data_IF_928892439101
#
_entry.id   IF_928892439101
#
_cell.length_a   1.000
_cell.length_b   1.000
_cell.length_c   1.000
_cell.angle_alpha   90.00
_cell.angle_beta   90.00
_cell.angle_gamma   90.00
#
_symmetry.space_group_name_H-M   'P 1'
#
loop_
_entity.id
_entity.type
_entity.pdbx_description
1 polymer ?
#
# COMPACT_ATOMS: atom_id res chain seq x y z
N UNK A 1 -24.51 -29.07 -3.81
CA UNK A 1 -23.52 -27.60 -3.44
C UNK A 1 -23.38 -27.58 -1.85
N UNK A 2 -21.67 -28.46 -1.29
CA UNK A 2 -21.78 -28.84 -0.53
C UNK A 2 -20.96 -27.62 0.50
N UNK A 3 -21.73 -27.17 1.53
CA UNK A 3 -21.29 -26.16 2.62
C UNK A 3 -20.47 -26.80 3.54
N UNK A 4 -19.25 -26.87 3.40
CA UNK A 4 -18.35 -27.65 4.66
C UNK A 4 -18.37 -26.45 5.94
N UNK A 5 -18.89 -26.73 6.69
CA UNK A 5 -18.73 -26.62 7.97
C UNK A 5 -18.08 -27.36 9.05
N UNK A 6 -16.95 -26.56 8.87
CA UNK A 6 -15.81 -27.04 10.02
C UNK A 6 -15.74 -26.21 11.25
N UNK A 7 -16.62 -26.53 12.24
CA UNK A 7 -16.86 -26.40 13.73
C UNK A 7 -15.43 -26.94 14.21
N UNK A 8 -14.19 -26.10 14.42
CA UNK A 8 -13.69 -26.50 15.46
C UNK A 8 -13.09 -25.23 15.85
N UNK A 9 -13.41 -25.40 17.90
CA UNK A 9 -13.41 -24.92 18.65
C UNK A 9 -11.87 -25.23 19.28
N UNK A 10 -10.83 -24.20 19.07
CA UNK A 10 -9.54 -24.66 19.74
C UNK A 10 -8.44 -25.31 18.57
N UNK A 11 -8.39 -24.59 17.99
CA UNK A 11 -6.38 -25.19 16.95
C UNK A 11 -5.72 -23.90 17.65
N UNK A 12 -4.27 -24.48 18.13
CA UNK A 12 -3.29 -23.68 18.04
C UNK A 12 -2.80 -23.25 17.10
N UNK A 13 -2.55 -21.84 16.63
CA UNK A 13 -2.22 -21.23 15.89
C UNK A 13 -1.05 -21.95 14.90
N UNK A 14 -0.87 -23.04 15.15
CA UNK A 14 0.72 -23.10 14.03
C UNK A 14 -0.68 -23.97 13.23
N UNK A 15 -0.24 -24.18 11.71
CA UNK A 15 -0.76 -25.08 10.80
C UNK A 15 -2.45 -24.59 10.17
N UNK A 16 -2.75 -23.69 10.48
CA UNK A 16 -4.48 -24.06 9.54
C UNK A 16 -3.72 -23.93 7.57
N UNK A 17 -3.19 -25.23 7.74
CA UNK A 17 -2.19 -25.61 6.07
C UNK A 17 -3.33 -26.57 5.79
N UNK A 18 -5.09 -26.60 6.32
CA UNK A 18 -5.92 -27.08 5.45
C UNK A 18 -6.37 -25.65 4.92
N UNK A 19 -5.74 -26.10 3.22
CA UNK A 19 -5.52 -24.91 2.40
C UNK A 19 -7.46 -24.98 2.49
N UNK A 20 -7.98 -23.76 2.81
CA UNK A 20 -9.76 -23.95 2.39
C UNK A 20 -10.14 -23.43 0.88
N UNK A 21 -10.01 -23.82 -0.10
CA UNK A 21 -10.37 -23.51 -1.13
C UNK A 21 -11.68 -22.90 -1.80
N UNK A 22 -11.56 -22.05 -2.89
CA UNK A 22 -12.99 -21.02 -2.71
C UNK A 22 -13.33 -20.33 -1.70
N UNK A 23 -14.62 -20.20 -1.56
CA UNK A 23 -15.40 -19.32 -0.41
C UNK A 23 -14.50 -19.92 1.22
N UNK A 24 -14.19 -19.05 1.89
CA UNK A 24 -13.66 -18.69 3.06
C UNK A 24 -14.10 -18.51 4.16
N UNK A 25 -14.57 -18.48 4.97
CA UNK A 25 -15.98 -18.23 5.31
C UNK A 25 -14.84 -18.25 7.88
N UNK A 26 -15.14 -17.09 7.84
CA UNK A 26 -14.74 -17.53 9.54
C UNK A 26 -15.59 -17.60 10.17
N UNK A 27 -15.57 -18.37 11.04
CA UNK A 27 -16.28 -18.81 12.13
C UNK A 27 -16.60 -17.69 13.34
N UNK A 28 -17.82 -17.64 13.20
CA UNK A 28 -18.82 -16.38 14.09
C UNK A 28 -18.30 -17.54 15.69
N UNK A 29 -18.01 -16.17 16.38
CA UNK A 29 -17.39 -16.21 17.86
C UNK A 29 -15.86 -15.78 17.81
N UNK A 30 -15.00 -16.01 16.84
CA UNK A 30 -13.87 -15.75 16.50
C UNK A 30 -13.69 -14.19 16.62
N UNK A 31 -12.92 -13.69 17.66
CA UNK A 31 -12.32 -12.00 18.14
C UNK A 31 -11.71 -11.70 16.90
N UNK A 32 -10.16 -12.25 17.04
CA UNK A 32 -9.67 -11.99 15.81
C UNK A 32 -8.80 -12.71 14.83
N UNK A 33 -8.59 -12.19 13.65
CA UNK A 33 -7.38 -12.95 12.77
C UNK A 33 -6.00 -12.42 12.85
N UNK A 34 -5.46 -13.55 13.65
CA UNK A 34 -4.36 -13.33 13.62
C UNK A 34 -3.43 -12.29 12.45
N UNK A 35 -1.87 -12.24 12.66
CA UNK A 35 -0.90 -12.11 11.52
C UNK A 35 -0.76 -13.37 10.83
N UNK A 36 -0.71 -12.98 9.15
CA UNK A 36 -0.84 -14.13 8.06
C UNK A 36 -1.44 -15.57 8.57
N UNK A 37 -2.40 -15.26 9.10
CA UNK A 37 -3.67 -16.32 8.87
C UNK A 37 -4.01 -17.58 7.73
N UNK A 38 -4.19 -16.54 6.35
CA UNK A 38 -4.26 -17.47 5.50
C UNK A 38 -2.75 -17.35 4.56
N UNK A 39 -1.68 -16.62 4.87
CA UNK A 39 -0.51 -16.67 3.83
C UNK A 39 -0.68 -17.98 2.93
N UNK A 40 0.06 -17.10 1.96
CA UNK A 40 0.12 -18.29 0.81
C UNK A 40 -0.79 -19.04 0.71
N UNK A 41 -2.36 -18.61 0.60
CA UNK A 41 -3.52 -19.99 0.16
C UNK A 41 -3.63 -19.24 -0.95
N UNK A 42 -3.52 -19.63 -2.01
CA UNK A 42 -3.77 -19.61 -3.40
C UNK A 42 -4.75 -20.61 -4.58
N UNK A 43 -5.32 -20.75 -3.65
CA UNK A 43 -6.94 -21.57 -3.62
C UNK A 43 -7.92 -20.37 -3.26
N UNK A 44 -8.09 -19.81 -2.21
CA UNK A 44 -9.18 -18.88 -1.84
C UNK A 44 -9.60 -18.30 -3.15
N UNK A 45 -11.36 -17.69 -2.85
CA UNK A 45 -11.23 -16.81 -4.13
C UNK A 45 -12.62 -15.94 -3.20
N UNK A 46 -13.16 -16.15 -2.35
CA UNK A 46 -13.64 -15.33 -1.08
C UNK A 46 -13.30 -15.46 -0.22
N UNK A 47 -13.51 -14.27 1.09
CA UNK A 47 -13.47 -14.44 2.45
C UNK A 47 -14.25 -13.62 3.17
N UNK A 48 -15.04 -14.03 4.24
CA UNK A 48 -15.80 -13.45 4.47
C UNK A 48 -15.97 -13.24 6.81
N UNK A 49 -16.01 -12.24 7.22
CA UNK A 49 -15.49 -11.49 7.91
C UNK A 49 -16.80 -11.38 9.02
N UNK A 50 -16.94 -12.03 10.15
CA UNK A 50 -18.40 -12.36 10.55
C UNK A 50 -18.19 -11.04 12.08
N UNK A 51 -19.15 -10.87 12.38
CA UNK A 51 -19.61 -9.43 13.41
C UNK A 51 -18.90 -10.02 14.93
N UNK A 52 -18.68 -10.98 15.06
CA UNK A 52 -17.68 -11.11 15.98
C UNK A 52 -16.37 -10.41 16.20
N UNK A 53 -14.95 -10.57 14.65
CA UNK A 53 -14.01 -10.08 14.70
C UNK A 53 -13.64 -9.18 14.75
N UNK A 54 -12.90 -8.31 16.10
CA UNK A 54 -12.89 -7.32 16.20
C UNK A 54 -11.38 -7.06 15.92
N UNK A 55 -10.30 -7.35 15.16
CA UNK A 55 -9.16 -7.16 14.83
C UNK A 55 -8.66 -8.07 13.88
N UNK A 56 -7.87 -7.46 12.94
CA UNK A 56 -7.04 -8.27 11.41
C UNK A 56 -5.86 -7.94 11.74
N UNK A 57 -5.21 -8.90 11.79
CA UNK A 57 -3.58 -8.51 11.78
C UNK A 57 -3.01 -8.70 10.60
N UNK A 58 -1.67 -8.25 10.53
CA UNK A 58 -1.30 -8.05 9.61
C UNK A 58 -0.53 -9.59 8.26
N UNK A 59 -0.54 -8.91 7.20
CA UNK A 59 0.11 -10.17 5.92
C UNK A 59 -1.39 -11.18 6.08
N UNK A 60 -2.72 -11.14 6.53
CA UNK A 60 -3.70 -12.23 7.27
C UNK A 60 -3.61 -12.82 5.78
N UNK A 61 -3.95 -12.32 4.29
CA UNK A 61 -3.79 -12.80 2.70
C UNK A 61 -2.93 -12.56 2.33
N UNK A 62 -2.01 -12.66 2.50
CA UNK A 62 -0.61 -12.33 1.52
C UNK A 62 -0.90 -13.36 0.94
N UNK A 63 0.23 -13.19 -0.53
CA UNK A 63 0.20 -14.03 -1.36
C UNK A 63 -1.18 -14.77 -1.88
N UNK A 64 -2.10 -14.70 -1.32
CA UNK A 64 -3.60 -15.30 -2.00
C UNK A 64 -3.69 -14.83 -3.55
N UNK A 65 -3.25 -15.05 -4.15
CA UNK A 65 -3.52 -14.46 -5.32
C UNK A 65 -4.85 -14.51 -6.58
N UNK A 66 -5.72 -15.89 -5.86
CA UNK A 66 -7.30 -15.74 -6.24
C UNK A 66 -7.99 -15.20 -5.90
N UNK A 67 -7.81 -14.36 -4.65
CA UNK A 67 -8.44 -13.74 -3.74
C UNK A 67 -8.72 -12.53 -4.18
N UNK A 68 -10.31 -12.56 -4.71
CA UNK A 68 -10.83 -11.01 -5.06
C UNK A 68 -11.73 -10.36 -4.80
N UNK A 69 -12.26 -10.84 -3.27
CA UNK A 69 -13.30 -10.29 -2.28
C UNK A 69 -13.18 -10.53 -1.96
N UNK A 70 -13.44 -9.78 -0.39
CA UNK A 70 -13.50 -9.69 1.18
C UNK A 70 -15.02 -9.70 1.70
N UNK A 71 -15.43 -10.30 2.12
CA UNK A 71 -16.81 -9.19 2.80
C UNK A 71 -17.12 -9.41 4.26
N UNK A 72 -17.75 -8.63 5.11
CA UNK A 72 -17.92 -8.35 6.00
C UNK A 72 -19.33 -8.37 6.92
N UNK A 73 -19.41 -8.84 7.56
CA UNK A 73 -20.93 -9.06 7.99
C UNK A 73 -21.70 -7.55 8.51
N UNK A 74 -22.82 -7.46 7.92
CA UNK A 74 -23.21 -5.94 7.99
C UNK A 74 -23.10 -5.42 9.23
N UNK A 75 -23.47 -6.05 10.41
CA UNK A 75 -23.58 -5.85 11.91
C UNK A 75 -22.37 -6.00 12.42
N UNK A 76 -21.43 -6.28 11.85
CA UNK A 76 -19.47 -6.03 12.43
C UNK A 76 -19.59 -4.71 12.95
N UNK A 77 -19.66 -4.31 14.18
CA UNK A 77 -19.33 -3.07 14.83
C UNK A 77 -17.90 -2.32 14.47
N UNK A 78 -16.76 -2.87 13.76
CA UNK A 78 -15.15 -2.48 13.67
C UNK A 78 -15.26 -2.39 12.15
N UNK A 79 -15.31 -3.24 10.91
CA UNK A 79 -14.82 -3.01 10.39
C UNK A 79 -16.07 -3.04 8.70
N UNK A 80 -16.34 -2.68 7.82
CA UNK A 80 -17.51 -2.77 6.42
C UNK A 80 -16.58 -3.53 5.40
N UNK A 81 -17.04 -3.74 4.57
CA UNK A 81 -16.68 -4.03 2.83
C UNK A 81 -16.93 -3.42 1.96
N UNK A 82 -16.31 -2.61 1.25
CA UNK A 82 -16.91 -1.80 -0.22
C UNK A 82 -15.89 -2.73 -1.54
N UNK A 83 -16.93 -2.86 -2.55
CA UNK A 83 -16.12 -3.42 -3.34
C UNK A 83 -15.20 -4.63 -3.04
N UNK A 84 -15.51 -5.00 -2.45
CA UNK A 84 -14.88 -6.76 -1.51
C UNK A 84 -12.94 -6.31 -1.07
N UNK A 85 -13.40 -5.09 -0.75
CA UNK A 85 -11.79 -4.26 0.22
C UNK A 85 -12.52 -4.08 1.26
N UNK A 86 -11.71 -4.24 2.42
CA UNK A 86 -12.20 -4.34 4.23
C UNK A 86 -11.51 -2.62 4.82
N UNK A 87 -12.53 -2.17 5.03
CA UNK A 87 -12.33 -0.88 5.81
C UNK A 87 -12.94 -0.58 7.14
N UNK A 88 -12.09 0.42 8.20
CA UNK A 88 -12.83 0.53 8.96
C UNK A 88 -14.28 0.56 9.05
N UNK A 89 -15.06 1.13 10.25
CA UNK A 89 -16.77 0.94 10.38
C UNK A 89 -17.13 2.31 9.49
N UNK A 90 -16.69 3.65 10.08
CA UNK A 90 -16.49 4.40 9.45
C UNK A 90 -15.83 5.10 7.36
N UNK A 91 -15.39 3.95 7.55
CA UNK A 91 -14.77 3.99 5.66
C UNK A 91 -13.34 4.96 5.69
N UNK A 92 -13.01 5.88 6.56
CA UNK A 92 -11.63 6.60 6.33
C UNK A 92 -10.31 5.53 6.56
N UNK A 93 -10.04 4.12 7.37
CA UNK A 93 -9.31 3.62 6.78
C UNK A 93 -9.49 2.64 6.23
N UNK A 94 -8.73 2.20 5.28
CA UNK A 94 -8.53 0.86 4.54
C UNK A 94 -7.36 -0.08 4.61
N UNK A 95 -7.76 -0.94 5.15
CA UNK A 95 -7.72 -2.03 6.47
C UNK A 95 -7.16 -3.18 5.47
N UNK A 96 -7.58 -3.50 4.91
CA UNK A 96 -7.22 -4.89 3.81
C UNK A 96 -7.51 -5.20 2.14
N UNK A 97 -6.60 -4.99 1.38
CA UNK A 97 -7.10 -5.17 -0.18
C UNK A 97 -6.84 -6.70 -0.29
N UNK A 98 -7.48 -7.14 -0.62
CA UNK A 98 -7.38 -8.97 -1.40
C UNK A 98 -6.07 -9.00 -2.85
N UNK A 99 -5.17 -9.56 -2.49
CA UNK A 99 -3.84 -9.68 -3.79
C UNK A 99 -4.39 -10.02 -4.88
N UNK A 100 -5.50 -10.43 -5.34
CA UNK A 100 -6.06 -10.56 -6.93
C UNK A 100 -6.84 -9.33 -7.27
N UNK A 101 -7.05 -8.26 -6.67
CA UNK A 101 -7.78 -7.38 -7.44
C UNK A 101 -6.65 -6.99 -8.38
N UNK A 102 -7.01 -6.17 -9.31
CA UNK A 102 -6.49 -5.67 -10.51
C UNK A 102 -6.97 -4.20 -11.07
N UNK A 103 -6.02 -4.04 -12.23
CA UNK A 103 -6.59 -3.02 -12.76
C UNK A 103 -6.84 -1.35 -11.65
N UNK A 104 -7.10 -0.80 -12.26
CA UNK A 104 -7.29 0.87 -11.61
C UNK A 104 -7.54 0.80 -10.19
N UNK A 105 -7.46 1.24 -9.06
CA UNK A 105 -8.49 1.10 -7.88
C UNK A 105 -8.12 2.35 -7.37
N UNK A 106 -9.33 3.40 -7.19
CA UNK A 106 -9.88 4.82 -6.40
C UNK A 106 -10.20 3.99 -4.31
N UNK A 107 -9.37 5.01 -3.99
CA UNK A 107 -10.24 4.99 -2.61
C UNK A 107 -11.36 5.67 -2.51
N UNK A 108 -12.21 5.41 -1.93
CA UNK A 108 -13.24 6.40 -1.48
C UNK A 108 -12.36 7.82 -0.76
N UNK A 109 -13.30 8.96 -1.05
CA UNK A 109 -13.15 10.15 -1.35
C UNK A 109 -12.87 10.38 0.41
N UNK A 110 -13.44 9.89 1.51
CA UNK A 110 -13.77 10.11 2.61
C UNK A 110 -12.26 9.31 3.24
N UNK A 111 -11.53 8.85 2.97
CA UNK A 111 -10.91 7.89 3.16
C UNK A 111 -9.27 8.90 3.94
N UNK A 112 -9.23 8.55 5.11
CA UNK A 112 -7.22 9.23 5.14
C UNK A 112 -6.44 8.95 5.81
N UNK A 113 -6.60 6.89 5.81
CA UNK A 113 -5.67 6.35 6.27
C UNK A 113 -5.61 5.48 5.55
N UNK A 114 -4.78 4.40 5.23
CA UNK A 114 -3.96 3.29 5.04
C UNK A 114 -3.41 2.38 5.92
N UNK A 115 -3.48 1.28 6.17
CA UNK A 115 -3.58 0.49 7.13
C UNK A 115 -1.97 -0.10 6.47
N UNK A 116 -1.15 -0.62 6.91
CA UNK A 116 0.39 -0.86 6.77
C UNK A 116 -0.21 -2.25 6.22
N UNK A 117 0.91 -2.71 5.20
CA UNK A 117 0.89 -3.68 4.17
C UNK A 117 -0.66 -4.10 3.19
N UNK A 118 -1.48 -3.02 3.67
CA UNK A 118 -3.29 -2.69 3.60
C UNK A 118 -3.12 -3.35 1.40
N UNK A 119 -1.90 -3.45 0.93
CA UNK A 119 -2.23 -3.82 -0.61
C UNK A 119 -1.07 -4.81 -1.12
N UNK A 120 -0.14 -4.92 0.14
CA UNK A 120 1.06 -6.08 0.29
C UNK A 120 0.41 -7.17 -0.90
N UNK A 121 1.51 -7.08 -2.18
CA UNK A 121 1.29 -8.37 -2.85
C UNK A 121 0.02 -8.24 -4.31
N UNK A 122 -0.81 -6.90 -4.07
CA UNK A 122 -1.57 -6.88 -5.05
C UNK A 122 -0.70 -6.98 -6.98
N UNK A 123 -0.15 -7.63 -6.63
CA UNK A 123 0.43 -7.52 -8.06
C UNK A 123 -0.50 -7.33 -9.57
N UNK A 124 -1.61 -7.28 -9.76
CA UNK A 124 -2.72 -7.33 -10.95
C UNK A 124 -3.04 -5.57 -11.14
N UNK A 125 -3.06 -4.75 -9.82
CA UNK A 125 -3.13 -3.54 -9.64
C UNK A 125 -2.19 -2.74 -10.87
N UNK A 126 -2.98 -1.78 -11.35
CA UNK A 126 -2.00 -1.16 -12.37
C UNK A 126 -2.17 0.17 -11.75
N UNK A 127 -2.72 0.67 -11.16
CA UNK A 127 -2.64 2.44 -10.86
C UNK A 127 -3.41 2.38 -9.77
N UNK A 128 -3.24 3.61 -8.45
CA UNK A 128 -4.01 3.64 -7.62
C UNK A 128 -4.30 5.21 -7.84
N UNK A 129 -5.30 5.55 -7.26
CA UNK A 129 -6.12 7.03 -6.84
C UNK A 129 -6.43 7.38 -5.25
N UNK A 130 -5.33 8.15 -4.91
CA UNK A 130 -5.02 8.10 -3.35
C UNK A 130 -6.03 9.72 -3.26
N UNK A 131 -7.35 9.65 -2.03
CA UNK A 131 -7.66 11.09 -1.94
C UNK A 131 -7.23 12.20 -1.02
N UNK A 132 -7.09 13.33 -1.44
CA UNK A 132 -6.08 14.39 -0.70
C UNK A 132 -6.23 14.65 0.73
N UNK A 133 -6.95 13.50 1.51
CA UNK A 133 -6.92 13.49 3.01
C UNK A 133 -6.14 12.48 3.23
N UNK A 134 -5.24 11.36 2.60
CA UNK A 134 -3.90 10.56 3.00
C UNK A 134 -3.10 11.42 3.32
N UNK A 135 -2.16 11.73 4.84
CA UNK A 135 -0.80 12.14 4.69
C UNK A 135 -0.13 11.69 5.14
N UNK A 136 0.00 10.24 4.71
CA UNK A 136 1.29 9.01 4.92
C UNK A 136 0.58 7.71 4.12
N UNK A 137 1.98 7.20 3.33
CA UNK A 137 1.73 6.12 2.65
C UNK A 137 2.31 5.01 4.25
N UNK A 138 1.77 4.28 4.56
CA UNK A 138 2.50 3.31 5.78
C UNK A 138 3.65 2.39 5.12
N UNK A 139 3.84 1.73 6.08
CA UNK A 139 4.73 0.77 5.83
C UNK A 139 4.57 -0.63 5.41
N UNK A 140 5.28 -0.59 4.34
CA UNK A 140 4.86 -1.56 2.95
C UNK A 140 3.35 -1.70 2.18
N UNK A 141 3.13 -0.72 2.26
CA UNK A 141 1.44 0.16 1.85
C UNK A 141 1.46 -1.15 0.46
N UNK A 142 2.19 -0.64 -0.16
CA UNK A 142 2.38 -1.85 -1.78
C UNK A 142 3.58 -2.36 -1.92
N UNK A 143 3.85 -2.97 -1.05
CA UNK A 143 5.19 -3.79 -0.96
C UNK A 143 4.61 -4.93 -1.69
N UNK A 144 5.37 -5.74 -3.31
CA UNK A 144 4.92 -6.45 -4.15
C UNK A 144 3.86 -6.33 -5.34
N UNK A 145 2.97 -4.96 -5.49
CA UNK A 145 2.50 -4.46 -6.30
C UNK A 145 3.40 -4.04 -7.52
N UNK A 146 4.11 -5.44 -8.44
CA UNK A 146 4.51 -5.39 -9.16
C UNK A 146 3.88 -5.08 -10.88
N UNK A 147 2.78 -4.81 -10.26
CA UNK A 147 1.49 -4.28 -11.45
C UNK A 147 1.29 -2.49 -11.34
N UNK A 148 2.14 -2.18 -10.54
CA UNK A 148 1.56 -0.67 -9.82
C UNK A 148 2.54 0.14 -10.54
N UNK A 149 2.37 0.75 -12.01
CA UNK A 149 2.62 1.65 -12.82
C UNK A 149 2.72 3.40 -12.57
N UNK A 150 1.52 3.45 -11.84
CA UNK A 150 1.28 4.74 -11.64
C UNK A 150 0.30 4.82 -10.53
N UNK A 151 1.28 6.31 -9.71
CA UNK A 151 0.39 6.68 -8.17
C UNK A 151 0.69 8.00 -8.47
N UNK A 152 -0.03 8.84 -8.18
CA UNK A 152 -0.39 10.09 -7.95
C UNK A 152 -0.32 10.55 -6.30
N UNK A 153 1.00 11.06 -5.81
CA UNK A 153 0.62 12.05 -4.30
C UNK A 153 -0.14 12.43 -3.49
N UNK A 154 -1.29 12.51 -2.96
CA UNK A 154 -1.68 13.55 -2.84
C UNK A 154 -1.27 15.25 -2.03
N UNK A 155 -2.08 16.42 -2.61
CA UNK A 155 -0.84 17.07 -2.32
C UNK A 155 -0.66 17.29 -0.27
N UNK A 156 -1.22 16.36 0.57
CA UNK A 156 -1.20 16.73 1.88
C UNK A 156 -0.28 15.70 2.33
N UNK A 157 0.67 14.82 1.08
CA UNK A 157 1.22 13.80 1.79
C UNK A 157 3.07 14.04 2.15
N UNK A 158 3.05 13.41 3.56
CA UNK A 158 4.26 14.11 4.44
C UNK A 158 5.20 12.99 4.75
N UNK A 159 4.63 11.96 4.43
CA UNK A 159 5.62 10.62 4.86
C UNK A 159 5.35 9.16 3.90
N UNK A 160 6.57 8.90 3.16
CA UNK A 160 6.24 7.31 2.60
C UNK A 160 7.16 6.64 3.62
N UNK A 161 6.54 5.31 4.24
CA UNK A 161 7.26 4.41 5.07
C UNK A 161 8.01 3.51 4.52
N UNK A 162 8.67 2.51 5.44
CA UNK A 162 9.47 1.52 5.14
C UNK A 162 8.62 0.77 4.06
N UNK A 163 9.51 0.61 2.74
CA UNK A 163 9.17 -0.59 2.19
C UNK A 163 7.60 -0.57 1.07
N UNK A 164 7.29 1.03 1.53
CA UNK A 164 6.04 1.18 0.66
C UNK A 164 5.51 1.02 -0.74
N UNK A 165 6.86 1.14 -1.37
CA UNK A 165 7.19 0.98 -2.78
C UNK A 165 7.66 -0.36 -3.25
N UNK A 166 8.06 -0.83 -1.99
CA UNK A 166 9.26 -2.48 -2.79
C UNK A 166 8.71 -2.98 -3.62
N UNK A 167 9.05 -3.18 -4.72
CA UNK A 167 9.01 -4.46 -6.04
C UNK A 167 7.71 -3.77 -6.16
N UNK A 168 7.53 -2.24 -7.07
CA UNK A 168 6.36 -2.07 -7.81
C UNK A 168 7.10 -1.25 -9.23
N UNK A 169 6.50 -1.30 -10.00
CA UNK A 169 7.40 -0.83 -11.61
C UNK A 169 6.96 0.48 -12.09
N UNK A 170 6.19 1.32 -10.86
CA UNK A 170 6.73 3.06 -10.95
C UNK A 170 7.64 3.43 -11.53
N UNK A 171 7.21 4.38 -12.91
CA UNK A 171 9.00 5.19 -13.51
C UNK A 171 9.42 6.37 -12.66
N UNK A 172 8.17 6.94 -12.67
CA UNK A 172 8.02 8.74 -12.35
C UNK A 172 7.09 8.54 -10.94
N UNK A 173 7.84 9.29 -9.80
CA UNK A 173 7.04 9.96 -8.89
C UNK A 173 7.27 11.74 -8.26
N UNK A 174 6.09 12.11 -8.61
CA UNK A 174 6.09 13.45 -8.07
C UNK A 174 5.34 13.88 -6.73
N UNK A 175 6.48 14.11 -5.70
CA UNK A 175 6.68 14.54 -4.45
C UNK A 175 5.67 16.25 -4.19
N UNK A 176 4.57 16.25 -3.45
CA UNK A 176 3.98 17.30 -3.03
C UNK A 176 5.11 18.02 -2.05
N UNK A 177 4.63 19.33 -2.13
CA UNK A 177 5.00 20.68 -1.27
C UNK A 177 5.51 20.14 0.11
N UNK A 178 4.87 19.32 0.68
CA UNK A 178 4.36 19.12 2.12
C UNK A 178 5.42 18.11 2.89
N UNK A 179 6.14 16.98 1.79
CA UNK A 179 7.08 16.15 1.94
C UNK A 179 8.03 16.53 2.86
N UNK A 180 7.87 15.22 3.85
CA UNK A 180 8.91 15.61 5.30
C UNK A 180 9.74 14.74 5.22
N UNK A 181 9.54 13.28 4.92
CA UNK A 181 10.31 12.31 5.28
C UNK A 181 10.26 11.22 4.55
N UNK A 182 10.76 10.03 4.08
CA UNK A 182 10.72 9.33 2.99
C UNK A 182 12.00 7.85 4.12
N UNK A 183 10.76 6.99 4.40
CA UNK A 183 11.89 5.71 5.34
C UNK A 183 12.54 4.95 4.68
N UNK A 184 13.18 4.04 5.37
CA UNK A 184 14.32 3.28 4.28
C UNK A 184 13.66 2.40 3.47
N UNK A 185 14.20 2.04 2.52
CA UNK A 185 14.06 1.15 1.33
C UNK A 185 13.01 1.40 0.37
N UNK A 186 12.07 2.50 0.89
CA UNK A 186 10.70 3.08 0.17
C UNK A 186 10.51 2.69 -0.94
N UNK A 187 11.59 2.87 -1.79
CA UNK A 187 11.45 2.71 -3.53
C UNK A 187 12.86 1.30 -3.85
N UNK A 188 13.13 0.57 -2.89
CA UNK A 188 13.89 -0.48 -3.64
C UNK A 188 13.34 -1.14 -4.30
N UNK A 189 14.22 -1.77 -5.18
CA UNK A 189 13.84 -2.83 -6.22
C UNK A 189 12.29 -2.53 -7.09
N UNK A 190 12.28 -0.80 -7.17
CA UNK A 190 11.50 -0.30 -8.38
C UNK A 190 12.17 0.38 -9.69
N UNK A 191 11.02 0.46 -10.49
CA UNK A 191 11.67 0.59 -11.81
C UNK A 191 11.51 2.61 -12.08
N UNK A 192 11.69 3.11 -10.57
CA UNK A 192 11.97 4.32 -10.59
C UNK A 192 13.06 5.12 -11.17
N UNK A 193 12.96 6.05 -12.24
CA UNK A 193 13.99 6.65 -13.19
C UNK A 193 13.83 8.06 -13.07
N UNK A 194 12.83 8.89 -12.58
CA UNK A 194 12.68 10.14 -12.35
C UNK A 194 11.95 10.59 -11.03
N UNK A 195 12.57 11.43 -10.34
CA UNK A 195 11.67 12.00 -8.91
C UNK A 195 11.82 13.53 -9.11
N UNK A 196 10.21 13.91 -9.11
CA UNK A 196 10.11 15.42 -9.28
C UNK A 196 9.49 15.92 -7.79
N UNK A 197 10.83 16.81 -7.04
CA UNK A 197 10.84 17.41 -6.27
C UNK A 197 10.21 18.54 -5.85
N UNK A 198 8.96 19.47 -5.29
CA UNK A 198 8.74 20.83 -5.05
C UNK A 198 9.66 21.65 -4.05
N UNK A 199 9.84 20.56 -3.52
CA UNK A 199 10.63 21.45 -2.33
C UNK A 199 11.64 22.34 -2.62
N UNK A 200 12.56 23.31 -1.81
CA UNK A 200 13.92 23.54 -2.06
C UNK A 200 14.99 23.66 -1.20
N UNK A 201 14.43 22.54 -0.15
CA UNK A 201 15.12 22.35 0.99
C UNK A 201 15.21 20.51 0.89
N UNK A 202 16.05 19.86 0.62
CA UNK A 202 16.34 18.66 1.30
C UNK A 202 15.73 18.18 2.45
N UNK A 203 15.21 17.38 2.31
CA UNK A 203 14.18 16.79 3.60
C UNK A 203 14.73 15.11 3.98
N UNK A 204 14.33 14.91 5.09
CA UNK A 204 15.37 13.58 5.46
C UNK A 204 14.63 12.68 5.00
N UNK A 205 16.03 11.31 4.27
CA UNK A 205 15.64 10.29 3.90
C UNK A 205 16.37 9.28 4.87
N UNK A 206 15.15 8.22 4.76
CA UNK A 206 16.14 6.74 5.64
C UNK A 206 17.26 6.13 4.89
N UNK A 207 17.33 4.99 5.10
CA UNK A 207 18.39 3.86 4.54
C UNK A 207 18.04 3.25 3.09
N UNK A 208 18.83 3.56 2.10
CA UNK A 208 18.91 2.87 1.13
C UNK A 208 17.34 3.27 0.40
N UNK A 209 16.97 4.35 0.55
CA UNK A 209 15.69 4.37 -0.09
C UNK A 209 15.39 4.17 -1.60
N UNK A 210 16.68 4.58 -2.09
CA UNK A 210 16.83 4.74 -3.52
C UNK A 210 17.86 3.46 -4.28
N UNK A 211 17.88 2.52 -2.98
CA UNK A 211 18.90 1.06 -3.43
C UNK A 211 18.04 0.23 -4.81
N UNK A 212 19.29 -0.38 -5.10
CA UNK A 212 18.82 -1.37 -6.11
C UNK A 212 18.23 -0.66 -7.84
N UNK A 213 18.05 0.63 -7.69
CA UNK A 213 17.27 1.42 -8.54
C UNK A 213 18.70 2.21 -9.20
N UNK A 214 18.61 2.41 -10.76
CA UNK A 214 18.82 3.11 -11.59
C UNK A 214 17.87 4.63 -11.52
N UNK A 215 17.88 5.39 -10.60
CA UNK A 215 17.00 6.66 -10.36
C UNK A 215 18.08 7.57 -11.37
N UNK A 216 17.58 7.77 -12.21
CA UNK A 216 18.95 8.32 -13.15
C UNK A 216 18.16 10.42 -13.34
N UNK A 217 17.02 10.57 -12.36
CA UNK A 217 17.20 12.18 -12.50
C UNK A 217 15.96 12.71 -11.75
N UNK A 218 17.38 13.17 -10.57
CA UNK A 218 16.11 14.07 -9.80
C UNK A 218 15.78 15.71 -10.44
N UNK A 219 14.84 15.81 -10.08
CA UNK A 219 14.25 17.39 -10.57
C UNK A 219 13.98 17.93 -8.67
N UNK A 220 14.30 19.14 -9.32
CA UNK A 220 14.33 20.32 -7.91
C UNK A 220 14.11 21.50 -8.56
N UNK A 221 13.51 22.34 -7.86
CA UNK A 221 13.39 23.58 -7.69
C UNK A 221 14.64 24.64 -7.83
N UNK A 222 14.89 25.36 -8.90
CA UNK A 222 15.75 26.11 -9.43
C UNK A 222 16.64 26.67 -8.28
N UNK A 223 15.93 27.30 -6.93
CA UNK A 223 16.61 27.84 -5.86
C UNK A 223 16.55 27.10 -4.55
N UNK A 224 16.38 25.72 -4.93
CA UNK A 224 17.00 24.50 -4.31
C UNK A 224 18.09 23.64 -4.64
N UNK A 225 18.18 23.77 -5.66
CA UNK A 225 19.30 23.14 -6.86
C UNK A 225 20.84 22.94 -6.10
N UNK A 226 21.47 23.82 -5.30
CA UNK A 226 22.76 23.64 -4.71
C UNK A 226 22.65 23.06 -3.26
N UNK A 227 21.65 22.95 -2.89
CA UNK A 227 21.22 22.30 -1.43
C UNK A 227 21.19 20.79 -1.49
N UNK A 228 20.52 20.29 -2.64
CA UNK A 228 20.47 19.11 -3.03
C UNK A 228 21.36 17.91 -3.18
N UNK A 229 22.54 19.27 -4.10
CA UNK A 229 23.64 18.71 -4.84
C UNK A 229 24.75 19.03 -3.54
N UNK A 230 24.54 19.09 -2.91
CA UNK A 230 25.28 19.19 -1.04
C UNK A 230 25.22 17.93 -0.54
N UNK A 231 23.94 17.87 -0.55
CA UNK A 231 23.17 16.91 0.62
C UNK A 231 24.21 15.61 0.28
N UNK A 232 24.00 14.68 1.35
CA UNK A 232 25.32 13.71 1.97
C UNK A 232 24.04 12.37 1.29
N UNK A 233 22.59 12.59 1.15
CA UNK A 233 21.74 11.39 0.98
C UNK A 233 21.15 11.73 -0.47
N UNK A 234 20.95 13.23 -0.78
CA UNK A 234 20.03 13.50 -1.98
C UNK A 234 21.03 13.90 -3.15
N UNK A 235 22.80 14.26 -2.41
CA UNK A 235 23.51 14.30 -3.77
C UNK A 235 24.10 12.96 -4.46
N UNK A 236 24.08 12.15 -4.08
CA UNK A 236 24.29 10.47 -4.73
C UNK A 236 23.44 10.59 -5.97
N UNK A 237 22.50 11.50 -6.26
CA UNK A 237 21.70 10.96 -7.56
C UNK A 237 22.72 11.70 -8.67
N UNK A 238 22.79 10.90 -9.76
CA UNK A 238 23.35 11.06 -10.90
C UNK A 238 23.26 12.19 -11.80
N UNK A 239 21.94 12.57 -11.71
CA UNK A 239 21.80 13.96 -12.13
C UNK A 239 20.93 14.94 -11.86
N UNK A 240 21.34 15.49 -10.92
CA UNK A 240 20.03 16.33 -10.29
C UNK A 240 19.98 17.91 -11.31
N UNK A 241 18.87 18.04 -11.91
CA UNK A 241 17.70 19.15 -13.12
C UNK A 241 17.52 20.12 -12.41
N UNK A 242 17.58 21.48 -12.24
CA UNK A 242 16.32 22.33 -11.91
C UNK A 242 15.61 22.23 -12.74
N UNK A 243 13.96 22.47 -12.66
CA UNK A 243 13.14 22.52 -12.90
C UNK A 243 12.87 23.77 -13.95
N UNK A 244 12.60 23.71 -14.79
CA UNK A 244 12.50 24.72 -16.03
C UNK A 244 11.18 25.27 -14.94
N UNK A 245 11.15 26.74 -15.47
CA UNK A 245 9.49 27.11 -14.65
C UNK A 245 8.18 27.00 -15.10
N UNK A 246 8.09 26.02 -16.21
CA UNK A 246 7.14 25.22 -16.71
C UNK A 246 6.29 24.37 -16.37
N UNK A 247 6.76 24.00 -14.53
CA UNK A 247 6.23 22.43 -13.90
C UNK A 247 4.83 23.50 -13.56
N UNK A 248 4.14 24.66 -13.71
CA UNK A 248 3.15 25.42 -13.21
C UNK A 248 2.32 24.49 -14.14
N UNK A 249 1.94 23.39 -14.32
CA UNK A 249 0.56 22.90 -14.60
C UNK A 249 0.34 22.16 -13.71
N UNK A 250 -1.05 22.84 -12.36
CA UNK A 250 -1.53 21.95 -12.13
C UNK A 250 -2.15 21.09 -12.48
N UNK A 251 -1.65 20.01 -12.17
CA UNK A 251 -2.65 18.71 -12.84
C UNK A 251 -3.76 18.47 -12.19
N UNK A 252 -4.94 18.04 -12.97
CA UNK A 252 -6.27 18.65 -12.17
C UNK A 252 -5.92 17.32 -10.95
#
# INVERSE_FOLDING_TARGET
MKYVFLALAFIAFSCVKAQSEGDVIIPAGQTSIPDSAYYKNTEMTSLTIPASVDSIGCNVVDHCFKLVYISVASDNPKYKSEGGVVYSKDGKTLILCPPGKTGEFELPAQATTIAPYAFRTCKKISSIVLPDGIEEIPDGAFMGCWGLEKINPPQGLKRIGKRAFDGTIIQKMNMPTTMEYIDDEAFVNTSLVEVNLRVAKPFELGENVFSEIHVTRLNVPSDGLQNFKKDPKWGKFGRITPTRSYWTVQLP
#
